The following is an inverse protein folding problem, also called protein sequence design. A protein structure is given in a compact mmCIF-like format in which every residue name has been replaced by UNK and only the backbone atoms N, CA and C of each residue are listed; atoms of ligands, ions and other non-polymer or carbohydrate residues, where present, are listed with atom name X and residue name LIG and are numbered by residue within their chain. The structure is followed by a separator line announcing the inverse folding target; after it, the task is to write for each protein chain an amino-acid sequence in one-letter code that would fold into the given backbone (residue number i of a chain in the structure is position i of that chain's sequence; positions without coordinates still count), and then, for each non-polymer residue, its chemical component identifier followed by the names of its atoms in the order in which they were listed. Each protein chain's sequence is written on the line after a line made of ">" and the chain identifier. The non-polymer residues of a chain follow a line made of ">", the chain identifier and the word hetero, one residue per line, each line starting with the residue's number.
data_IF_365975670946
#
_entry.id   IF_365975670946
#
_cell.length_a   1.000
_cell.length_b   1.000
_cell.length_c   1.000
_cell.angle_alpha   90.00
_cell.angle_beta   90.00
_cell.angle_gamma   90.00
#
_symmetry.space_group_name_H-M   'P 1'
#
loop_
_entity.id
_entity.type
_entity.pdbx_description
1 polymer ?
#
# COMPACT_ATOMS: atom_id res chain seq x y z
N UNK A 1 -19.27 1.48 3.05
CA UNK A 1 -18.04 2.70 2.75
C UNK A 1 -17.30 1.05 2.78
N UNK A 2 -16.57 0.75 1.81
CA UNK A 2 -15.24 -0.10 1.40
C UNK A 2 -13.87 0.39 2.04
N UNK A 3 -13.12 0.37 3.25
CA UNK A 3 -12.23 1.21 2.96
C UNK A 3 -10.72 0.42 2.53
N UNK A 4 -10.29 1.00 1.66
CA UNK A 4 -8.91 0.71 0.97
C UNK A 4 -7.93 0.55 1.32
N UNK A 5 -7.20 0.27 1.89
CA UNK A 5 -5.93 0.47 2.43
C UNK A 5 -4.49 0.60 1.26
N UNK A 6 -3.46 1.15 1.38
CA UNK A 6 -1.96 0.85 0.40
C UNK A 6 -1.06 1.50 1.59
N UNK A 7 -0.23 0.50 1.00
CA UNK A 7 1.25 0.70 1.90
C UNK A 7 1.97 0.46 1.04
N UNK A 8 3.89 1.25 1.10
CA UNK A 8 4.42 1.07 0.49
C UNK A 8 5.67 1.10 1.17
N UNK A 9 6.93 0.23 0.28
CA UNK A 9 8.42 0.18 0.48
C UNK A 9 9.50 0.46 -0.40
N UNK A 10 10.73 1.24 -0.42
CA UNK A 10 11.46 1.87 -0.83
C UNK A 10 11.86 0.83 -1.87
N UNK A 11 12.35 -0.43 -0.76
CA UNK A 11 13.21 -1.65 -1.07
C UNK A 11 12.31 -2.56 -1.22
N UNK A 12 12.90 -3.43 -1.73
CA UNK A 12 12.20 -5.12 -1.60
C UNK A 12 12.09 -5.67 -0.09
N UNK A 13 13.54 -5.34 0.60
CA UNK A 13 13.98 -5.64 2.00
C UNK A 13 13.15 -5.23 3.27
N UNK A 14 12.61 -3.89 2.57
CA UNK A 14 12.00 -3.26 3.47
C UNK A 14 10.70 -3.87 3.79
N UNK A 15 10.33 -3.65 5.18
CA UNK A 15 9.32 -4.75 6.10
C UNK A 15 8.04 -3.54 5.86
N UNK A 16 7.05 -4.06 5.23
CA UNK A 16 5.71 -3.43 5.05
C UNK A 16 4.79 -3.58 5.93
N UNK A 17 4.82 -4.94 7.19
CA UNK A 17 3.90 -5.14 8.66
C UNK A 17 3.74 -4.16 9.32
N UNK A 18 4.33 -3.20 9.70
CA UNK A 18 3.87 -2.13 10.49
C UNK A 18 3.04 -0.88 9.62
N UNK A 19 2.79 -1.05 8.27
CA UNK A 19 2.00 -0.58 7.40
C UNK A 19 0.56 -1.66 7.39
N UNK A 20 0.66 -2.47 6.91
CA UNK A 20 -0.53 -2.89 7.12
C UNK A 20 -0.97 -3.62 8.11
N UNK A 21 -0.37 -3.45 9.49
CA UNK A 21 -1.33 -3.60 10.13
C UNK A 21 -2.26 -2.60 11.32
N UNK A 22 -1.63 -1.46 10.36
CA UNK A 22 -2.14 -0.30 10.85
C UNK A 22 -3.51 0.02 9.89
N UNK A 23 -3.31 -0.36 8.69
CA UNK A 23 -4.05 -0.29 7.43
C UNK A 23 -5.11 -1.00 8.43
N UNK A 24 -5.16 -2.67 8.67
CA UNK A 24 -6.14 -3.28 8.94
C UNK A 24 -7.20 -2.66 10.28
N UNK A 25 -6.03 -2.41 11.37
CA UNK A 25 -6.80 -1.49 12.71
C UNK A 25 -7.62 -0.24 11.92
N UNK A 26 -7.53 0.38 10.88
CA UNK A 26 -8.00 1.52 10.42
C UNK A 26 -9.57 0.97 9.49
N UNK A 27 -9.37 -0.23 9.78
CA UNK A 27 -10.51 -0.68 9.28
C UNK A 27 -10.13 -1.24 7.56
N UNK A 28 -9.39 -1.20 6.77
CA UNK A 28 -8.92 -1.51 5.73
C UNK A 28 -9.39 -3.20 5.20
N UNK A 29 -10.40 -3.06 4.21
CA UNK A 29 -11.37 -4.39 3.51
C UNK A 29 -10.17 -5.01 2.63
N UNK A 30 -9.29 -4.34 1.91
CA UNK A 30 -8.84 -4.31 0.85
C UNK A 30 -7.26 -3.92 0.69
N UNK A 31 -6.25 -4.56 1.29
CA UNK A 31 -5.01 -4.01 1.16
C UNK A 31 -3.79 -3.94 -0.43
N UNK A 32 -3.39 -2.83 -0.75
CA UNK A 32 -2.38 -2.85 -2.02
C UNK A 32 -1.06 -2.36 -1.34
N UNK A 33 0.23 -3.42 -2.26
CA UNK A 33 1.47 -3.37 -1.31
C UNK A 33 1.97 -3.15 -2.29
N UNK A 34 3.21 -1.79 -2.39
CA UNK A 34 3.90 -1.73 -3.45
C UNK A 34 5.37 -1.99 -2.87
N UNK A 35 5.95 -2.74 -3.66
CA UNK A 35 7.47 -3.12 -2.80
C UNK A 35 8.46 -2.86 -3.73
N UNK A 36 9.51 -2.29 -3.61
CA UNK A 36 10.81 -1.78 -4.42
C UNK A 36 10.79 -0.27 -5.22
N UNK A 37 9.29 0.83 -4.64
CA UNK A 37 8.91 1.63 -5.45
C UNK A 37 9.45 2.90 -4.24
N UNK A 38 9.97 3.43 -5.48
CA UNK A 38 10.49 4.84 -4.67
C UNK A 38 9.70 6.09 -4.33
N UNK A 39 9.78 6.91 -3.45
CA UNK A 39 8.91 7.38 -3.27
C UNK A 39 8.71 9.11 -4.83
N UNK A 40 9.62 9.06 -5.34
CA UNK A 40 10.21 9.85 -6.66
C UNK A 40 9.27 9.15 -7.83
N UNK A 41 9.05 7.78 -7.77
CA UNK A 41 8.38 6.85 -8.92
C UNK A 41 7.56 7.37 -8.88
N UNK A 42 6.92 8.15 -9.89
CA UNK A 42 5.24 8.33 -10.50
C UNK A 42 4.82 7.17 -10.69
N UNK A 43 5.04 5.91 -11.63
CA UNK A 43 4.66 4.69 -11.50
C UNK A 43 4.20 3.84 -10.27
N UNK A 44 2.64 3.55 -9.59
CA UNK A 44 2.67 3.36 -8.54
C UNK A 44 2.00 2.19 -8.87
N UNK A 45 1.94 1.06 -9.49
CA UNK A 45 0.76 -0.13 -9.90
C UNK A 45 -0.17 -0.41 -9.20
N UNK A 46 0.26 -0.90 -7.97
CA UNK A 46 -0.39 -0.73 -6.73
C UNK A 46 -1.62 0.10 -6.11
N UNK A 47 -0.83 1.56 -6.08
CA UNK A 47 -1.61 2.59 -5.84
C UNK A 47 -2.71 3.04 -6.82
N UNK A 48 -2.04 2.76 -8.09
CA UNK A 48 -2.95 2.86 -8.94
C UNK A 48 -4.65 2.10 -9.37
N UNK A 49 -4.52 0.83 -8.93
CA UNK A 49 -5.43 -0.05 -8.66
C UNK A 49 -6.66 0.62 -7.38
N UNK A 50 -5.39 0.70 -6.83
CA UNK A 50 -5.98 1.45 -4.67
C UNK A 50 -7.36 2.48 -5.32
N UNK A 51 -6.85 3.39 -6.42
CA UNK A 51 -7.65 4.68 -6.69
C UNK A 51 -8.39 4.35 -7.78
N UNK A 52 -8.77 2.92 -8.65
CA UNK A 52 -9.82 2.46 -9.41
C UNK A 52 -11.14 2.26 -8.56
N UNK A 53 -11.01 1.62 -7.41
CA UNK A 53 -12.38 0.82 -6.54
C UNK A 53 -12.24 1.73 -5.63
#
# INVERSE_FOLDING_TARGET
>A
MAIIGYARVSTVDQNPQLQLDALQEAGATRIFTDHGVSGSTASRPNLDQCLDH
#
